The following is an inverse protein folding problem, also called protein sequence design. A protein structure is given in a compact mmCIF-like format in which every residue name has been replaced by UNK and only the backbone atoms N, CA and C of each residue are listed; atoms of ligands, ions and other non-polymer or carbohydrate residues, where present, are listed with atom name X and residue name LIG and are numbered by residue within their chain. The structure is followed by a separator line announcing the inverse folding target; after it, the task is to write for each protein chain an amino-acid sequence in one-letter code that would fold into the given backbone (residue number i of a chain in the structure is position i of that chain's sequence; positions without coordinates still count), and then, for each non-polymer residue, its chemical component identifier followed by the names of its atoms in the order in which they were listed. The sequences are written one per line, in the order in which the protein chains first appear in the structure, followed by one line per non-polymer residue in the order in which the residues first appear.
data_IF_079726713689
#
_entry.id   IF_079726713689
#
_cell.length_a   1.000
_cell.length_b   1.000
_cell.length_c   1.000
_cell.angle_alpha   90.00
_cell.angle_beta   90.00
_cell.angle_gamma   90.00
#
_symmetry.space_group_name_H-M   'P 1'
#
loop_
_entity.id
_entity.type
_entity.pdbx_description
1 polymer ?
#
# COMPACT_ATOMS: atom_id res chain seq x y z
N UNK A 1 -9.93 45.64 51.14
CA UNK A 1 -9.40 44.09 50.85
C UNK A 1 -9.34 43.31 52.10
N UNK A 2 -10.24 42.62 52.56
CA UNK A 2 -10.43 41.58 53.63
C UNK A 2 -9.13 40.52 53.56
N UNK A 3 -8.10 40.56 54.33
CA UNK A 3 -6.98 39.54 54.83
C UNK A 3 -7.16 37.92 54.25
N UNK A 4 -8.48 37.79 54.34
CA UNK A 4 -9.25 36.49 54.34
C UNK A 4 -8.96 36.44 52.39
N UNK A 5 -9.61 37.54 52.01
CA UNK A 5 -9.71 37.40 50.60
C UNK A 5 -8.48 37.22 49.74
N UNK A 6 -7.22 37.95 50.17
CA UNK A 6 -5.63 38.04 49.71
C UNK A 6 -5.62 36.34 50.25
N UNK A 7 -5.46 35.71 51.13
CA UNK A 7 -4.96 34.60 51.34
C UNK A 7 -5.62 33.37 50.46
N UNK A 8 -7.01 33.49 50.29
CA UNK A 8 -6.98 32.65 49.06
C UNK A 8 -7.11 32.89 47.20
N UNK A 9 -6.74 33.93 47.22
CA UNK A 9 -6.11 34.73 46.54
C UNK A 9 -4.58 33.84 45.92
N UNK A 10 -3.67 34.34 46.66
CA UNK A 10 -2.13 33.34 46.69
C UNK A 10 -2.40 31.97 46.89
N UNK A 11 -3.17 31.28 47.33
CA UNK A 11 -3.47 29.80 46.95
C UNK A 11 -4.16 29.75 45.97
N UNK A 12 -5.36 30.19 45.40
CA UNK A 12 -5.07 30.01 44.33
C UNK A 12 -4.26 30.33 42.96
N UNK A 13 -3.45 31.13 43.42
CA UNK A 13 -2.34 31.54 42.70
C UNK A 13 -1.18 30.45 42.47
N UNK A 14 -0.94 29.64 43.81
CA UNK A 14 0.23 28.91 43.95
C UNK A 14 -0.47 27.26 43.54
N UNK A 15 -1.66 27.26 43.68
CA UNK A 15 -2.39 25.85 42.95
C UNK A 15 -2.20 26.01 41.44
N UNK A 16 -2.39 27.19 40.98
CA UNK A 16 -2.18 27.55 39.21
C UNK A 16 -0.61 27.79 38.66
N UNK A 17 0.22 27.67 39.59
CA UNK A 17 1.27 27.61 39.33
C UNK A 17 2.11 26.14 39.70
N UNK A 18 1.86 25.41 40.55
CA UNK A 18 1.99 23.98 41.00
C UNK A 18 1.81 23.25 39.32
N UNK A 19 0.50 23.74 39.28
CA UNK A 19 -0.50 23.31 38.02
C UNK A 19 0.44 22.96 36.70
N UNK A 20 0.54 23.73 36.42
CA UNK A 20 1.24 24.41 35.31
C UNK A 20 3.10 24.05 35.01
N UNK A 21 3.44 23.94 36.48
CA UNK A 21 4.58 23.28 36.31
C UNK A 21 5.25 21.56 36.71
N UNK A 22 3.82 21.30 37.14
CA UNK A 22 3.88 19.68 37.14
C UNK A 22 3.57 19.20 35.55
N UNK A 23 2.62 20.07 34.77
CA UNK A 23 2.42 19.57 33.54
C UNK A 23 3.27 20.07 32.38
N UNK A 24 4.47 20.70 32.55
CA UNK A 24 5.61 20.66 31.95
C UNK A 24 6.69 19.47 31.87
N UNK A 25 6.75 18.94 33.07
CA UNK A 25 7.21 17.62 32.56
C UNK A 25 7.64 17.24 31.62
N UNK A 26 9.11 17.34 30.57
CA UNK A 26 9.35 16.93 29.49
C UNK A 26 8.66 15.35 28.97
N UNK A 27 8.01 15.39 28.42
CA UNK A 27 7.17 13.96 27.37
C UNK A 27 8.62 13.43 26.22
N UNK A 28 9.53 13.62 27.84
CA UNK A 28 10.34 12.19 27.20
C UNK A 28 10.03 11.12 26.34
N UNK A 29 10.24 11.50 24.88
CA UNK A 29 9.69 10.49 23.63
C UNK A 29 10.24 9.37 23.79
N UNK A 30 9.36 8.43 24.15
CA UNK A 30 9.37 7.21 24.38
C UNK A 30 10.35 6.46 22.96
N UNK A 31 11.73 6.07 22.99
CA UNK A 31 12.47 5.40 21.89
C UNK A 31 10.69 4.80 21.36
N UNK A 32 10.80 4.99 20.12
CA UNK A 32 10.22 4.06 19.10
C UNK A 32 10.55 2.59 19.14
N UNK A 33 9.54 1.38 19.38
CA UNK A 33 10.09 0.32 19.75
C UNK A 33 10.75 0.37 17.96
N UNK A 34 11.43 -0.76 17.45
CA UNK A 34 11.88 -0.66 16.68
C UNK A 34 10.59 -1.53 15.48
N UNK A 35 10.16 -0.58 14.45
CA UNK A 35 9.23 -1.29 14.38
C UNK A 35 9.96 -2.59 12.72
N UNK A 36 9.15 -3.58 13.24
CA UNK A 36 9.54 -4.70 12.18
C UNK A 36 9.52 -4.54 10.73
N UNK A 37 10.49 -4.50 10.69
CA UNK A 37 11.02 -3.96 8.67
C UNK A 37 10.13 -5.36 8.46
N UNK A 38 8.93 -4.72 7.72
CA UNK A 38 7.98 -5.83 6.91
C UNK A 38 8.58 -6.30 5.65
N UNK A 39 8.71 -7.66 5.28
CA UNK A 39 9.42 -7.74 4.17
C UNK A 39 8.84 -7.22 2.64
N UNK A 40 9.35 -6.88 1.81
CA UNK A 40 9.21 -6.66 0.69
C UNK A 40 7.89 -7.08 -0.36
N UNK A 41 7.19 -6.68 -0.62
CA UNK A 41 6.02 -7.01 -1.36
C UNK A 41 6.33 -8.28 -2.08
N UNK A 42 7.69 -8.16 -3.04
CA UNK A 42 8.03 -8.96 -3.83
C UNK A 42 10.13 -8.51 -3.53
N UNK A 43 10.57 -10.05 -3.39
CA UNK A 43 12.18 -10.21 -3.48
C UNK A 43 12.76 -9.68 -4.63
N UNK A 44 12.26 -9.24 -5.81
CA UNK A 44 13.06 -8.94 -6.89
C UNK A 44 13.04 -7.62 -7.33
N UNK A 45 14.12 -7.26 -8.34
CA UNK A 45 14.50 -6.13 -8.79
C UNK A 45 13.65 -5.39 -9.84
N UNK A 46 13.55 -4.39 -10.06
CA UNK A 46 12.86 -3.87 -11.36
C UNK A 46 13.18 -4.11 -12.54
N UNK A 47 14.25 -4.43 -12.73
CA UNK A 47 14.93 -5.13 -13.71
C UNK A 47 15.19 -6.63 -14.34
N UNK A 48 14.51 -6.75 -12.80
CA UNK A 48 14.38 -8.60 -13.33
C UNK A 48 12.48 -8.80 -13.95
N UNK A 49 11.89 -7.43 -14.04
CA UNK A 49 10.22 -7.83 -14.73
C UNK A 49 10.28 -7.12 -15.91
N UNK A 50 9.82 -8.53 -16.31
CA UNK A 50 9.89 -8.49 -18.01
C UNK A 50 8.22 -8.64 -18.48
N UNK A 51 7.75 -9.03 -18.07
CA UNK A 51 6.10 -9.38 -17.75
C UNK A 51 5.18 -8.77 -16.75
N UNK A 52 4.33 -8.34 -17.29
CA UNK A 52 3.36 -7.84 -16.49
C UNK A 52 1.54 -8.60 -17.04
N UNK A 53 1.25 -8.94 -16.10
CA UNK A 53 -0.42 -9.49 -16.26
C UNK A 53 -1.50 -8.74 -15.54
N UNK A 54 -2.58 -8.17 -15.59
CA UNK A 54 -3.25 -7.56 -14.80
C UNK A 54 -4.79 -7.69 -15.02
N UNK A 55 -5.78 -8.17 -14.41
CA UNK A 55 -6.81 -8.64 -14.78
C UNK A 55 -7.76 -8.37 -13.51
N UNK A 56 -8.73 -7.57 -14.47
CA UNK A 56 -10.24 -7.09 -13.44
C UNK A 56 -11.81 -7.41 -14.28
N UNK A 57 -12.08 -8.28 -13.86
CA UNK A 57 -13.86 -8.01 -14.30
C UNK A 57 -13.03 -8.92 -15.37
N UNK A 58 -13.98 -8.00 -16.54
CA UNK A 58 -13.63 -8.36 -18.25
C UNK A 58 -12.07 -7.78 -18.68
N UNK A 59 -11.35 -6.65 -17.61
CA UNK A 59 -10.48 -5.96 -18.46
C UNK A 59 -9.72 -7.11 -18.51
N UNK A 60 -8.58 -7.06 -19.39
CA UNK A 60 -7.17 -7.87 -19.31
C UNK A 60 -6.17 -7.27 -19.84
N UNK A 61 -4.68 -6.86 -19.09
CA UNK A 61 -3.89 -6.17 -19.58
C UNK A 61 -2.52 -7.34 -19.71
N UNK A 62 -1.87 -7.17 -20.85
CA UNK A 62 -0.72 -8.31 -20.57
C UNK A 62 0.14 -7.11 -20.85
N UNK A 63 1.20 -6.19 -20.69
CA UNK A 63 2.62 -5.94 -20.91
C UNK A 63 3.84 -6.72 -21.55
N UNK A 64 4.52 -6.54 -21.99
CA UNK A 64 6.07 -7.27 -22.28
C UNK A 64 6.85 -6.69 -22.42
N UNK A 65 7.85 -6.60 -21.46
CA UNK A 65 9.16 -5.40 -21.92
C UNK A 65 10.19 -6.49 -22.67
N UNK A 66 10.47 -5.20 -24.02
CA UNK A 66 11.48 -5.91 -24.75
C UNK A 66 12.64 -4.69 -24.87
N UNK A 67 13.39 -5.04 -25.65
CA UNK A 67 14.60 -3.86 -26.02
C UNK A 67 14.22 -2.65 -26.81
N UNK A 68 12.60 -2.37 -27.20
CA UNK A 68 12.71 -1.19 -27.76
C UNK A 68 11.41 -0.73 -26.68
N UNK A 69 11.06 -0.99 -25.26
CA UNK A 69 10.41 -0.46 -24.51
C UNK A 69 9.32 -1.56 -24.44
N UNK A 70 8.23 -1.57 -23.31
CA UNK A 70 6.93 -2.10 -23.03
C UNK A 70 6.09 -1.66 -23.82
N UNK A 71 5.72 -3.46 -24.43
CA UNK A 71 4.24 -3.36 -25.63
C UNK A 71 3.24 -4.33 -24.74
N UNK A 72 2.31 -4.55 -25.60
CA UNK A 72 1.19 -4.76 -25.01
C UNK A 72 1.12 -6.31 -26.15
N UNK A 73 0.02 -7.35 -25.70
CA UNK A 73 -0.17 -8.52 -26.39
C UNK A 73 -0.59 -8.31 -27.85
N UNK A 74 -0.77 -7.44 -28.65
CA UNK A 74 -0.86 -6.86 -29.74
C UNK A 74 0.56 -6.58 -30.40
N UNK A 75 1.44 -6.30 -29.53
CA UNK A 75 2.57 -5.87 -30.22
C UNK A 75 2.77 -4.10 -30.10
N UNK A 76 1.92 -3.46 -29.78
CA UNK A 76 2.21 -2.21 -29.92
C UNK A 76 2.49 -1.49 -28.84
N UNK A 77 3.27 -0.30 -28.91
CA UNK A 77 4.17 0.21 -27.75
C UNK A 77 3.02 0.90 -26.64
N UNK A 78 3.60 0.76 -26.02
CA UNK A 78 3.05 1.12 -24.42
C UNK A 78 3.94 2.20 -23.51
N UNK A 79 3.39 3.33 -23.35
CA UNK A 79 4.04 4.54 -22.44
C UNK A 79 4.93 3.57 -21.10
N UNK A 80 6.46 3.23 -21.01
CA UNK A 80 7.54 2.79 -20.75
C UNK A 80 7.95 3.56 -19.24
N UNK A 81 7.49 4.99 -19.15
CA UNK A 81 7.50 5.51 -18.15
C UNK A 81 6.26 5.33 -17.11
N UNK A 82 5.08 5.06 -17.34
CA UNK A 82 3.83 4.46 -16.44
C UNK A 82 4.04 3.27 -16.00
N UNK A 83 4.75 2.44 -17.25
CA UNK A 83 5.01 1.16 -16.69
C UNK A 83 6.19 0.71 -16.04
N UNK A 84 7.16 1.14 -15.78
CA UNK A 84 8.60 1.42 -15.12
C UNK A 84 8.32 2.15 -13.85
N UNK A 85 7.57 2.96 -13.74
CA UNK A 85 6.99 3.49 -12.55
C UNK A 85 6.24 2.51 -11.61
N UNK A 86 4.89 1.39 -12.48
CA UNK A 86 4.59 0.67 -11.62
C UNK A 86 5.22 -0.53 -11.09
N UNK A 87 6.10 -0.75 -11.99
CA UNK A 87 6.97 -2.29 -11.46
C UNK A 87 8.19 -1.66 -10.44
N UNK A 88 8.08 -0.12 -10.03
CA UNK A 88 8.81 0.17 -8.90
C UNK A 88 8.51 -0.05 -8.05
N UNK A 89 7.23 0.75 -8.15
CA UNK A 89 5.95 0.95 -7.08
C UNK A 89 5.51 -0.94 -6.58
N UNK A 90 5.90 -1.72 -7.36
CA UNK A 90 5.83 -2.71 -6.80
C UNK A 90 6.73 -3.93 -5.92
N UNK A 91 8.13 -2.83 -6.47
CA UNK A 91 9.42 -3.54 -5.60
C UNK A 91 9.34 -2.69 -4.46
N UNK A 92 8.95 -1.66 -4.32
CA UNK A 92 9.21 -0.82 -2.94
C UNK A 92 8.32 -0.94 -1.99
N UNK A 93 6.90 -1.60 -2.69
CA UNK A 93 6.18 -1.72 -1.31
C UNK A 93 6.25 -2.86 -0.14
N UNK A 94 6.11 -2.39 1.03
CA UNK A 94 6.14 -3.11 2.18
C UNK A 94 4.97 -3.06 2.99
N UNK A 95 4.07 -4.37 2.30
CA UNK A 95 2.69 -4.76 2.87
C UNK A 95 2.70 -5.16 4.48
N UNK A 96 1.78 -4.78 4.86
CA UNK A 96 1.74 -5.14 6.21
C UNK A 96 0.66 -6.73 6.18
N UNK A 97 1.24 -7.44 6.99
CA UNK A 97 0.02 -8.64 7.67
C UNK A 97 -1.36 -8.22 8.33
N UNK A 98 -2.42 -7.97 8.27
CA UNK A 98 -3.64 -7.98 8.97
C UNK A 98 -4.60 -9.02 9.74
N UNK A 99 -4.41 -10.00 8.77
CA UNK A 99 -5.37 -11.13 8.94
C UNK A 99 -4.31 -12.81 8.29
N UNK A 100 -5.10 -13.81 9.13
CA UNK A 100 -4.64 -14.68 8.00
C UNK A 100 -6.34 -15.76 8.01
N UNK A 101 -6.44 -15.82 6.58
CA UNK A 101 -8.05 -16.00 6.40
C UNK A 101 -7.97 -17.13 5.58
N UNK A 102 -9.14 -17.74 5.16
CA UNK A 102 -9.29 -19.14 4.78
C UNK A 102 -10.56 -19.32 4.03
N UNK A 103 -10.55 -19.51 2.59
CA UNK A 103 -12.42 -20.49 2.08
C UNK A 103 -13.27 -18.82 2.84
N UNK A 104 -14.46 -19.19 2.83
CA UNK A 104 -15.53 -17.94 3.09
C UNK A 104 -14.78 -16.65 3.72
N UNK A 105 -13.46 -16.48 4.72
CA UNK A 105 -13.09 -15.45 5.16
C UNK A 105 -13.09 -14.37 4.60
N UNK A 106 -11.88 -15.02 3.71
CA UNK A 106 -11.36 -13.92 2.40
C UNK A 106 -12.83 -13.54 1.70
N UNK A 107 -13.83 -13.70 1.64
CA UNK A 107 -14.84 -12.73 0.91
C UNK A 107 -15.43 -11.31 2.01
N UNK A 108 -14.86 -10.97 3.17
CA UNK A 108 -14.41 -10.01 3.58
C UNK A 108 -13.79 -8.98 3.34
N UNK A 109 -12.54 -9.17 2.97
CA UNK A 109 -11.50 -8.05 2.47
C UNK A 109 -11.98 -8.74 0.69
N UNK A 110 -12.94 -9.04 -0.16
CA UNK A 110 -12.88 -8.76 -1.50
C UNK A 110 -11.76 -10.12 -2.01
N UNK A 111 -11.69 -10.49 -1.66
CA UNK A 111 -10.31 -11.78 -2.23
C UNK A 111 -10.89 -13.25 -2.04
N UNK A 112 -12.24 -13.28 -2.43
CA UNK A 112 -13.33 -14.67 -2.55
C UNK A 112 -14.65 -14.11 -3.48
N UNK A 113 -14.94 -14.18 -4.56
CA UNK A 113 -13.90 -13.73 -5.45
C UNK A 113 -12.93 -12.77 -5.20
N UNK A 114 -11.60 -12.88 -6.09
CA UNK A 114 -10.68 -11.67 -5.55
C UNK A 114 -11.27 -10.54 -7.08
N UNK A 115 -10.45 -9.30 -6.26
CA UNK A 115 -11.84 -8.07 -7.40
C UNK A 115 -10.69 -8.64 -8.90
N UNK A 116 -9.20 -8.08 -8.62
CA UNK A 116 -8.35 -8.47 -9.58
C UNK A 116 -7.86 -9.29 -8.89
N UNK A 117 -6.45 -9.42 -10.20
CA UNK A 117 -5.22 -10.64 -10.16
C UNK A 117 -4.20 -9.80 -11.21
N UNK A 118 -3.10 -9.48 -10.23
CA UNK A 118 -1.68 -8.87 -11.07
C UNK A 118 -0.58 -10.09 -10.97
N UNK A 119 0.15 -10.57 -11.86
CA UNK A 119 1.16 -11.46 -12.13
C UNK A 119 2.52 -11.37 -12.60
N UNK A 120 3.54 -10.93 -11.97
CA UNK A 120 4.40 -10.36 -12.61
C UNK A 120 5.62 -11.47 -13.04
N UNK A 121 6.43 -11.63 -13.69
CA UNK A 121 6.94 -12.63 -14.40
C UNK A 121 8.61 -12.07 -15.12
N UNK A 122 9.67 -13.09 -14.90
CA UNK A 122 10.79 -12.95 -15.58
C UNK A 122 10.44 -13.00 -17.15
N UNK A 123 11.89 -12.80 -17.18
CA UNK A 123 12.13 -13.23 -18.73
C UNK A 123 12.53 -14.49 -19.27
N UNK A 124 12.40 -15.55 -18.20
CA UNK A 124 12.48 -17.08 -17.97
C UNK A 124 11.19 -17.38 -18.46
N UNK A 125 9.87 -16.18 -17.48
CA UNK A 125 8.61 -16.40 -17.53
C UNK A 125 8.23 -17.26 -15.69
N UNK A 126 9.20 -17.42 -15.33
CA UNK A 126 9.25 -17.67 -13.52
C UNK A 126 8.67 -16.13 -12.75
N UNK A 127 7.34 -16.99 -12.22
CA UNK A 127 6.38 -15.61 -11.62
C UNK A 127 7.49 -15.33 -10.76
N UNK A 128 7.50 -13.86 -10.34
CA UNK A 128 8.25 -13.30 -9.47
C UNK A 128 6.87 -12.77 -8.16
N UNK A 129 6.07 -12.43 -8.71
CA UNK A 129 4.76 -12.60 -7.58
C UNK A 129 3.66 -12.38 -8.37
N UNK A 130 2.07 -13.35 -7.64
CA UNK A 130 0.75 -13.42 -8.19
C UNK A 130 0.07 -12.52 -6.82
N UNK A 131 -0.57 -12.07 -7.03
CA UNK A 131 -1.08 -11.44 -6.59
C UNK A 131 -2.71 -11.35 -6.00
N UNK A 132 -3.92 -11.73 -5.61
CA UNK A 132 -5.07 -11.62 -5.57
C UNK A 132 -5.28 -10.28 -4.97
N UNK A 133 -5.90 -9.11 -5.33
CA UNK A 133 -6.38 -7.79 -4.94
C UNK A 133 -7.88 -7.92 -4.59
N UNK A 134 -7.72 -7.47 -3.76
CA UNK A 134 -9.86 -7.32 -2.65
C UNK A 134 -9.93 -5.79 -2.61
N UNK A 135 -10.83 -5.41 -1.66
CA UNK A 135 -11.08 -4.27 -1.44
C UNK A 135 -10.47 -3.23 -0.92
N UNK A 136 -10.56 -2.13 -1.16
CA UNK A 136 -10.11 -1.28 -0.04
C UNK A 136 -10.72 -1.47 1.27
N UNK A 137 -9.59 -0.62 2.30
CA UNK A 137 -9.99 -0.98 3.21
C UNK A 137 -10.92 0.31 4.19
N UNK A 138 -11.28 0.53 5.40
CA UNK A 138 -12.25 1.27 5.54
C UNK A 138 -11.76 2.75 5.87
N UNK A 139 -10.47 2.54 6.20
CA UNK A 139 -9.32 3.62 6.52
C UNK A 139 -9.41 4.43 5.03
N UNK A 140 -9.46 3.63 3.82
CA UNK A 140 -9.05 4.24 2.61
C UNK A 140 -7.37 4.19 2.20
N UNK A 141 -6.79 3.64 3.21
CA UNK A 141 -5.34 3.98 3.42
C UNK A 141 -4.54 3.03 2.71
N UNK A 142 -5.49 1.92 2.08
CA UNK A 142 -4.68 0.99 0.84
C UNK A 142 -5.76 -0.02 0.36
N UNK A 143 -5.18 -1.34 -0.14
CA UNK A 143 -6.05 -2.19 -0.57
C UNK A 143 -6.14 -3.45 0.51
N UNK A 144 -6.74 -4.24 0.55
CA UNK A 144 -6.22 -6.12 0.60
C UNK A 144 -5.91 -6.51 -0.32
N UNK A 145 -4.55 -7.06 -0.10
CA UNK A 145 -4.35 -8.52 -1.18
C UNK A 145 -3.79 -9.33 -0.71
N UNK A 146 -3.82 -10.18 -1.11
CA UNK A 146 -2.70 -11.90 -0.83
C UNK A 146 -1.80 -12.38 -2.15
N UNK A 147 -1.12 -12.98 -1.73
CA UNK A 147 0.19 -13.72 -2.14
C UNK A 147 -0.61 -15.41 -2.47
N UNK A 148 -0.70 -15.57 -4.19
CA UNK A 148 -1.09 -16.70 -4.62
C UNK A 148 -1.15 -17.87 -3.41
N UNK A 149 -1.90 -18.59 -3.13
CA UNK A 149 -1.22 -19.76 -2.37
C UNK A 149 -0.88 -19.65 -0.96
N UNK A 150 -1.36 -18.57 -0.64
CA UNK A 150 -0.98 -18.03 0.51
C UNK A 150 -1.94 -17.75 2.20
N UNK A 151 -2.24 -17.87 2.94
CA UNK A 151 -3.27 -17.97 4.27
C UNK A 151 -3.02 -16.09 4.60
N UNK A 152 -2.06 -15.36 4.22
CA UNK A 152 -1.93 -14.25 4.74
C UNK A 152 -2.83 -12.85 3.88
N UNK A 153 -3.41 -12.27 4.71
CA UNK A 153 -4.00 -10.98 4.18
C UNK A 153 -3.71 -10.00 4.64
N UNK A 154 -2.35 -9.12 3.43
CA UNK A 154 -1.68 -8.16 3.22
C UNK A 154 -2.51 -6.65 3.37
N UNK A 155 -2.15 -5.67 3.87
CA UNK A 155 -2.71 -4.26 3.43
C UNK A 155 -1.48 -3.99 2.65
N UNK A 156 -1.83 -3.53 1.37
CA UNK A 156 -0.69 -2.97 0.73
C UNK A 156 -1.41 -1.68 0.74
N UNK A 157 -0.58 -0.43 0.76
CA UNK A 157 -0.39 1.06 0.30
C UNK A 157 -1.13 1.24 -0.52
N UNK A 158 -1.97 2.50 -0.60
CA UNK A 158 -2.81 2.90 -2.05
C UNK A 158 -2.14 3.27 -3.37
N UNK A 159 -0.74 3.63 -2.80
CA UNK A 159 0.23 3.49 -4.11
C UNK A 159 -0.09 2.46 -5.68
N UNK A 160 -0.26 1.52 -4.62
CA UNK A 160 -0.48 -0.28 -5.46
C UNK A 160 -1.65 0.34 -6.89
N UNK A 161 -2.73 0.57 -5.91
CA UNK A 161 -3.97 0.69 -6.68
C UNK A 161 -3.61 2.29 -8.12
N UNK A 162 -2.68 3.00 -7.30
CA UNK A 162 -3.06 4.62 -8.32
C UNK A 162 -2.44 4.17 -9.10
N UNK A 163 -1.30 3.16 -8.94
CA UNK A 163 -0.20 2.71 -10.65
C UNK A 163 -1.09 2.12 -11.09
N UNK A 164 -1.77 1.06 -10.43
CA UNK A 164 -2.77 0.07 -11.59
C UNK A 164 -3.73 0.44 -12.34
N UNK A 165 -4.25 1.68 -11.69
CA UNK A 165 -5.27 2.54 -12.49
C UNK A 165 -4.51 3.53 -13.44
N UNK A 166 -3.24 4.29 -12.83
CA UNK A 166 -2.90 4.91 -14.49
C UNK A 166 -2.57 3.63 -15.58
N UNK A 167 -2.20 2.28 -15.46
CA UNK A 167 -1.86 1.64 -16.44
C UNK A 167 -3.08 1.39 -17.13
N UNK A 168 -4.39 1.36 -16.32
CA UNK A 168 -5.54 1.14 -17.42
C UNK A 168 -5.94 2.62 -18.34
N UNK A 169 -5.88 3.83 -17.69
CA UNK A 169 -6.09 5.03 -18.15
C UNK A 169 -5.06 5.46 -19.33
N UNK A 170 -3.93 4.74 -19.66
CA UNK A 170 -3.26 4.77 -20.45
C UNK A 170 -3.36 4.09 -21.42
N UNK A 171 -4.31 2.77 -21.47
CA UNK A 171 -4.74 2.18 -22.56
C UNK A 171 -5.82 2.83 -23.02
N UNK A 172 -7.09 3.34 -22.32
CA UNK A 172 -8.09 3.93 -22.72
C UNK A 172 -7.35 5.29 -23.69
N UNK A 173 -6.60 5.80 -23.50
CA UNK A 173 -5.48 6.99 -24.25
C UNK A 173 -5.20 6.92 -25.53
N UNK A 174 -4.85 5.17 -25.85
CA UNK A 174 -4.33 5.05 -26.67
C UNK A 174 -5.18 3.97 -27.71
N UNK A 175 -6.35 3.92 -27.11
CA UNK A 175 -7.24 3.53 -27.95
C UNK A 175 -8.10 4.34 -28.91
N UNK A 176 -7.99 5.70 -28.61
CA UNK A 176 -9.11 6.77 -29.25
C UNK A 176 -8.07 7.45 -30.49
N UNK A 177 -8.38 7.24 -31.04
CA UNK A 177 -8.18 7.42 -32.91
C UNK A 177 -8.40 8.82 -32.99
#
# INVERSE_FOLDING_TARGET
MTVRGTVILVLLATALASFTWLGQAPIVPRPAAPVPEEPPLMEAQAGQVTRLEWERGADRLTLVHTPAGWVDAAGQPWPSDVVDVAVDALTSLHPRIVAQAEGAELAEYGLAPAVEHLRVLDDTGHELIALDIGNRNPAWTGVYARRAGTADVLLVGSLLRWELDKLRSARESTTTP
#
